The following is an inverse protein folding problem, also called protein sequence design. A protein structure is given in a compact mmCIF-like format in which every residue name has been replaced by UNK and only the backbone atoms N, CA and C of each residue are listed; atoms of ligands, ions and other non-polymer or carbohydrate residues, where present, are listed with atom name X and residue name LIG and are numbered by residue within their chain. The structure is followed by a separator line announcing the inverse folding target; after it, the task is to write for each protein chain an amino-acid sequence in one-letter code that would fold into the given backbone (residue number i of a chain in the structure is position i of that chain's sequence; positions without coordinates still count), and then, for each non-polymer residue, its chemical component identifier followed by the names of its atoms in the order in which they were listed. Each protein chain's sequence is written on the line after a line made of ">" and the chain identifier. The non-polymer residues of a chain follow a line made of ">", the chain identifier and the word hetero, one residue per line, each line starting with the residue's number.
data_IF_898530300446
#
_entry.id   IF_898530300446
#
_cell.length_a   1.000
_cell.length_b   1.000
_cell.length_c   1.000
_cell.angle_alpha   90.00
_cell.angle_beta   90.00
_cell.angle_gamma   90.00
#
_symmetry.space_group_name_H-M   'P 1'
#
loop_
_entity.id
_entity.type
_entity.pdbx_description
1 polymer ?
#
# COMPACT_ATOMS: atom_id res chain seq x y z
N UNK A 1 -1.24 49.94 -21.07
CA UNK A 1 -0.79 51.25 -21.62
C UNK A 1 0.29 51.08 -20.12
N UNK A 2 1.71 51.04 -20.36
CA UNK A 2 2.92 50.97 -19.94
C UNK A 2 3.09 53.04 -19.62
N UNK A 3 4.24 53.23 -18.52
CA UNK A 3 5.61 53.55 -19.18
C UNK A 3 6.45 53.17 -17.92
N UNK A 4 7.60 52.44 -18.41
CA UNK A 4 8.66 52.62 -18.25
C UNK A 4 9.72 53.48 -17.52
N UNK A 5 10.50 53.14 -16.82
CA UNK A 5 12.42 53.32 -16.25
C UNK A 5 12.28 54.70 -15.82
N UNK A 6 13.52 54.70 -14.96
CA UNK A 6 15.15 54.89 -14.83
C UNK A 6 15.58 55.43 -13.75
N UNK A 7 16.64 54.29 -13.28
CA UNK A 7 17.96 54.39 -12.73
C UNK A 7 18.33 55.07 -11.30
N UNK A 8 18.70 54.82 -10.80
CA UNK A 8 20.51 54.71 -10.30
C UNK A 8 20.65 55.46 -8.52
N UNK A 9 21.79 54.68 -7.92
CA UNK A 9 23.25 54.91 -7.47
C UNK A 9 22.98 55.42 -5.67
N UNK A 10 23.41 54.36 -5.05
CA UNK A 10 24.89 54.42 -4.34
C UNK A 10 24.55 56.00 -3.43
N UNK A 11 24.92 55.55 -2.02
CA UNK A 11 26.10 56.47 -1.27
C UNK A 11 26.24 55.34 -0.27
N UNK A 12 27.77 55.34 -0.76
CA UNK A 12 29.31 54.75 0.57
C UNK A 12 29.21 55.80 1.74
N UNK A 13 29.37 55.47 2.63
CA UNK A 13 30.46 56.27 3.91
C UNK A 13 30.66 54.84 4.98
N UNK A 14 31.85 54.89 5.08
CA UNK A 14 33.01 55.25 6.43
C UNK A 14 33.12 55.11 7.76
N UNK A 15 33.53 54.37 8.14
CA UNK A 15 34.69 54.98 9.36
C UNK A 15 35.63 53.89 9.60
N UNK A 16 36.61 53.90 8.96
CA UNK A 16 37.99 54.17 9.88
C UNK A 16 38.00 53.10 10.57
N UNK A 17 39.19 52.03 10.31
CA UNK A 17 40.54 52.06 10.45
C UNK A 17 41.13 52.57 11.90
N UNK A 18 41.53 51.81 12.94
CA UNK A 18 42.93 51.58 13.52
C UNK A 18 43.67 50.26 13.63
N UNK A 19 44.80 50.16 12.51
CA UNK A 19 45.88 48.90 13.18
C UNK A 19 46.61 49.57 13.75
N UNK A 20 47.35 48.85 14.97
CA UNK A 20 48.33 48.53 15.72
C UNK A 20 48.79 46.99 15.43
N UNK A 21 50.16 46.87 14.36
CA UNK A 21 51.17 45.89 14.29
C UNK A 21 51.94 46.10 15.47
N UNK A 22 52.11 44.95 15.67
CA UNK A 22 52.87 44.37 16.54
C UNK A 22 53.84 43.22 16.25
N UNK A 23 55.11 42.77 15.29
CA UNK A 23 55.57 41.84 14.91
C UNK A 23 56.53 41.38 16.56
N UNK A 24 56.84 40.57 16.95
CA UNK A 24 57.97 40.13 17.57
C UNK A 24 57.86 39.02 17.63
N UNK A 25 58.85 38.13 17.23
CA UNK A 25 59.79 36.29 17.71
C UNK A 25 60.41 36.43 18.44
N UNK A 26 60.31 35.72 18.97
CA UNK A 26 61.47 34.96 20.49
C UNK A 26 60.93 33.43 20.49
N UNK A 27 61.98 32.94 20.04
CA UNK A 27 62.26 31.00 20.51
C UNK A 27 61.99 30.92 22.04
N UNK A 28 60.94 30.17 22.56
CA UNK A 28 61.40 29.83 24.30
C UNK A 28 60.69 27.86 23.53
N UNK A 29 61.61 27.21 23.66
CA UNK A 29 61.09 25.43 23.46
C UNK A 29 60.16 25.46 24.63
N UNK A 30 59.01 24.59 24.67
CA UNK A 30 58.40 24.24 25.85
C UNK A 30 57.45 22.93 25.17
N UNK A 31 57.48 21.95 24.99
CA UNK A 31 57.05 20.35 24.76
C UNK A 31 55.76 20.55 25.46
N UNK A 32 54.76 20.83 24.95
CA UNK A 32 53.03 20.25 25.30
C UNK A 32 52.21 20.22 24.06
N UNK A 33 52.68 18.91 23.52
CA UNK A 33 51.55 18.37 22.80
C UNK A 33 50.58 17.79 23.96
N UNK A 34 49.27 19.04 24.18
CA UNK A 34 48.13 19.31 24.51
C UNK A 34 47.59 18.44 22.91
N UNK A 35 47.39 17.32 23.10
CA UNK A 35 46.23 16.71 21.88
C UNK A 35 45.21 17.32 21.92
N UNK A 36 44.38 18.26 20.47
CA UNK A 36 43.27 18.02 20.50
C UNK A 36 42.94 17.03 20.20
N UNK A 37 42.28 15.94 21.03
CA UNK A 37 41.56 15.07 21.11
C UNK A 37 39.97 15.80 20.67
N UNK A 38 40.18 16.18 19.41
CA UNK A 38 38.63 16.65 19.38
C UNK A 38 38.23 15.11 19.23
N UNK A 39 37.93 14.22 20.18
CA UNK A 39 36.41 13.63 20.06
C UNK A 39 36.17 13.26 19.11
N UNK A 40 35.84 12.73 18.13
CA UNK A 40 34.87 12.22 17.19
C UNK A 40 33.65 12.08 18.14
N UNK A 41 32.81 13.08 18.11
CA UNK A 41 31.26 12.54 18.36
C UNK A 41 30.77 10.78 17.39
N UNK A 42 30.81 10.19 18.13
CA UNK A 42 31.12 8.97 17.78
C UNK A 42 29.56 9.14 16.84
N UNK A 43 29.11 8.51 15.85
CA UNK A 43 27.84 8.25 14.93
C UNK A 43 26.87 7.49 15.73
N UNK A 44 27.35 6.85 16.97
CA UNK A 44 26.76 5.66 17.87
C UNK A 44 25.95 6.04 18.65
N UNK A 45 24.67 7.20 18.55
CA UNK A 45 23.85 7.44 19.14
C UNK A 45 22.54 7.63 18.82
N UNK A 46 22.64 7.41 17.04
CA UNK A 46 21.36 7.49 16.33
C UNK A 46 20.81 6.18 15.91
N UNK A 47 19.69 5.46 17.30
CA UNK A 47 19.94 3.87 16.88
C UNK A 47 19.01 4.04 15.53
N UNK A 48 18.89 3.44 14.27
CA UNK A 48 18.47 3.61 12.57
C UNK A 48 16.95 3.26 13.03
N UNK A 49 16.39 4.01 11.99
CA UNK A 49 15.18 3.52 11.79
C UNK A 49 15.05 1.99 11.01
N UNK A 50 13.43 1.30 11.37
CA UNK A 50 13.19 0.45 11.07
C UNK A 50 13.71 -0.13 9.51
N UNK A 51 13.30 1.11 8.61
CA UNK A 51 13.58 0.76 7.35
C UNK A 51 15.04 0.57 7.09
N UNK A 52 16.24 1.98 7.76
CA UNK A 52 17.50 2.24 7.62
C UNK A 52 18.20 0.79 7.82
N UNK A 53 17.46 0.21 9.07
CA UNK A 53 18.05 -1.77 9.26
C UNK A 53 17.73 -2.43 8.23
N UNK A 54 16.52 -2.70 8.15
CA UNK A 54 16.16 -3.90 7.02
C UNK A 54 16.30 -3.64 5.25
N UNK A 55 17.06 -1.95 5.18
CA UNK A 55 17.47 -1.97 3.67
C UNK A 55 19.02 -2.45 3.93
N UNK A 56 19.68 -2.85 5.02
CA UNK A 56 20.78 -4.10 4.90
C UNK A 56 21.00 -5.00 4.59
N UNK A 57 19.61 -6.04 4.38
CA UNK A 57 19.64 -6.91 4.57
C UNK A 57 19.95 -7.74 3.03
N UNK A 58 20.11 -6.37 2.00
CA UNK A 58 20.46 -6.98 0.46
C UNK A 58 21.78 -6.42 0.40
N UNK A 59 22.72 -5.56 1.54
CA UNK A 59 24.23 -5.13 1.09
C UNK A 59 24.70 -5.19 1.91
N UNK A 60 24.69 -4.84 3.48
CA UNK A 60 25.66 -5.00 4.22
C UNK A 60 25.88 -6.06 5.25
N UNK A 61 24.57 -6.73 5.60
CA UNK A 61 24.10 -7.56 6.62
C UNK A 61 24.73 -8.83 5.77
N UNK A 62 25.05 -9.76 6.65
CA UNK A 62 26.26 -11.06 6.51
C UNK A 62 24.57 -12.28 6.54
N UNK A 63 24.10 -12.17 7.53
CA UNK A 63 22.60 -12.53 7.11
C UNK A 63 21.55 -11.88 7.76
N UNK A 64 20.35 -12.26 7.28
CA UNK A 64 19.11 -11.29 7.56
C UNK A 64 17.66 -12.37 7.53
N UNK A 65 17.31 -12.59 8.94
CA UNK A 65 16.50 -13.79 8.93
C UNK A 65 15.30 -13.35 9.43
N UNK A 66 13.95 -13.68 9.27
CA UNK A 66 13.32 -13.80 9.67
C UNK A 66 12.33 -14.78 10.68
N UNK A 67 11.78 -14.65 11.45
CA UNK A 67 10.77 -15.82 12.59
C UNK A 67 9.90 -15.53 12.54
N UNK A 68 8.64 -15.85 11.69
CA UNK A 68 7.16 -15.71 11.90
C UNK A 68 7.02 -16.32 13.32
N UNK A 69 5.85 -15.23 14.13
CA UNK A 69 5.58 -15.57 15.89
C UNK A 69 4.20 -15.82 15.35
N UNK A 70 3.54 -15.09 14.60
CA UNK A 70 1.82 -14.99 14.50
C UNK A 70 1.50 -14.89 13.25
N UNK A 71 0.16 -15.76 13.22
CA UNK A 71 -0.55 -15.08 11.94
C UNK A 71 -2.28 -14.98 12.54
N UNK A 72 -2.36 -13.70 11.69
CA UNK A 72 -3.77 -13.23 12.63
C UNK A 72 -4.67 -12.84 11.07
N UNK A 73 -6.18 -13.14 11.49
CA UNK A 73 -7.24 -12.17 10.47
C UNK A 73 -6.74 -10.71 11.04
N UNK A 74 -6.86 -10.10 9.45
CA UNK A 74 -5.99 -8.73 9.75
C UNK A 74 -7.97 -8.51 9.51
N UNK A 75 -7.59 -6.86 8.39
CA UNK A 75 -9.15 -6.64 8.45
C UNK A 75 -9.50 -6.26 6.66
N UNK A 76 -10.58 -5.98 6.71
CA UNK A 76 -11.25 -6.14 5.11
C UNK A 76 -10.98 -4.53 4.51
N UNK A 77 -10.26 -4.87 3.84
CA UNK A 77 -10.24 -3.06 2.78
C UNK A 77 -11.50 -2.77 2.31
N UNK A 78 -11.17 -1.45 1.89
CA UNK A 78 -12.29 -0.34 1.95
C UNK A 78 -13.10 -1.23 0.58
N UNK A 79 -14.38 -0.47 0.46
CA UNK A 79 -15.10 -0.72 -0.48
C UNK A 79 -14.64 0.10 -2.08
N UNK A 80 -14.70 -0.75 -2.81
CA UNK A 80 -14.07 0.23 -3.95
C UNK A 80 -15.06 -1.04 -5.17
N UNK A 81 -14.85 -0.45 -6.51
CA UNK A 81 -15.76 -0.94 -7.36
C UNK A 81 -14.71 -2.40 -8.45
N UNK A 82 -14.77 -2.99 -8.43
CA UNK A 82 -14.40 -4.09 -9.36
C UNK A 82 -14.84 -4.42 -10.85
N UNK A 83 -14.27 -4.05 -12.11
CA UNK A 83 -14.76 -4.03 -13.26
C UNK A 83 -15.26 -2.70 -13.56
N UNK A 84 -15.76 -3.10 -15.08
CA UNK A 84 -16.99 -1.81 -15.28
C UNK A 84 -18.16 -1.76 -14.78
N UNK A 85 -18.92 -0.90 -14.72
CA UNK A 85 -20.18 -0.76 -14.62
C UNK A 85 -21.19 -1.51 -16.06
N UNK A 86 -21.68 -1.96 -16.36
CA UNK A 86 -22.83 -2.71 -17.29
C UNK A 86 -23.82 -1.91 -17.09
N UNK A 87 -24.35 -1.16 -18.47
CA UNK A 87 -25.78 -0.56 -18.74
C UNK A 87 -26.44 -1.37 -20.00
N UNK A 88 -27.47 -1.75 -19.44
CA UNK A 88 -28.49 -2.01 -20.28
C UNK A 88 -29.72 -1.60 -21.04
N UNK A 89 -29.49 -0.69 -22.39
CA UNK A 89 -29.95 0.39 -22.62
C UNK A 89 -31.32 -0.41 -23.41
N UNK A 90 -31.28 -1.67 -23.55
CA UNK A 90 -32.85 -2.19 -24.71
C UNK A 90 -33.42 -3.05 -23.97
N UNK A 91 -34.13 -4.12 -24.27
CA UNK A 91 -34.69 -4.83 -23.70
C UNK A 91 -33.61 -5.94 -22.89
N UNK A 92 -35.19 -6.63 -22.31
CA UNK A 92 -33.66 -7.62 -21.39
C UNK A 92 -32.99 -8.81 -22.14
N UNK A 93 -31.81 -8.84 -21.43
CA UNK A 93 -31.08 -9.62 -21.92
C UNK A 93 -29.89 -9.73 -20.79
N UNK A 94 -29.42 -11.44 -21.50
CA UNK A 94 -28.59 -12.10 -20.65
C UNK A 94 -27.28 -11.90 -21.16
N UNK A 95 -26.63 -11.22 -19.64
CA UNK A 95 -25.26 -10.97 -20.10
C UNK A 95 -23.96 -11.85 -19.09
N UNK A 96 -22.80 -11.68 -19.42
CA UNK A 96 -21.98 -12.38 -18.35
C UNK A 96 -20.76 -11.57 -18.41
N UNK A 97 -20.34 -10.87 -17.43
CA UNK A 97 -19.35 -10.12 -17.00
C UNK A 97 -17.80 -10.18 -16.09
N UNK A 98 -17.06 -10.13 -16.49
CA UNK A 98 -15.38 -10.67 -15.53
C UNK A 98 -15.15 -9.55 -14.99
N UNK A 99 -14.66 -10.08 -13.94
CA UNK A 99 -13.39 -8.61 -13.26
C UNK A 99 -12.28 -9.56 -12.83
N UNK A 100 -11.19 -8.53 -13.09
CA UNK A 100 -10.09 -9.54 -12.17
C UNK A 100 -9.16 -7.98 -11.27
N UNK A 101 -8.77 -8.74 -9.76
CA UNK A 101 -7.84 -7.51 -8.76
C UNK A 101 -7.05 -8.61 -8.47
N UNK A 102 -5.70 -8.10 -9.00
CA UNK A 102 -4.33 -8.47 -8.41
C UNK A 102 -4.19 -7.68 -6.93
N UNK A 103 -4.12 -8.48 -6.00
CA UNK A 103 -3.57 -7.65 -4.59
C UNK A 103 -2.25 -8.12 -4.50
N UNK A 104 -1.27 -7.02 -3.29
CA UNK A 104 0.14 -7.18 -3.31
C UNK A 104 0.23 -7.26 -2.14
N UNK A 105 1.34 -8.11 -1.56
CA UNK A 105 1.88 -7.74 -0.49
C UNK A 105 2.24 -6.18 0.23
N UNK A 106 1.93 -6.25 1.46
CA UNK A 106 2.37 -4.46 1.93
C UNK A 106 2.78 -5.09 3.18
N UNK A 107 3.25 -3.77 4.09
CA UNK A 107 4.23 -4.08 5.48
C UNK A 107 3.34 -2.84 6.36
N UNK A 108 3.89 -2.42 7.53
CA UNK A 108 3.99 -1.32 8.20
C UNK A 108 4.16 -0.33 7.23
N UNK A 109 3.51 1.01 8.15
CA UNK A 109 3.52 2.38 7.58
C UNK A 109 4.74 3.15 7.09
N UNK A 110 6.12 2.70 7.24
CA UNK A 110 7.22 3.17 7.44
C UNK A 110 8.48 2.15 6.60
N UNK A 111 7.95 1.47 5.97
CA UNK A 111 8.56 0.39 5.07
C UNK A 111 8.21 0.72 3.46
N UNK A 112 9.42 1.65 2.77
CA UNK A 112 8.79 1.56 1.07
C UNK A 112 8.35 0.31 0.64
N UNK A 113 7.98 0.19 -0.58
CA UNK A 113 7.03 -1.08 -0.86
C UNK A 113 8.24 -1.52 -1.71
N UNK A 114 9.02 -1.02 -2.14
CA UNK A 114 10.59 -1.19 -2.83
C UNK A 114 11.19 -2.65 -2.00
N UNK A 115 11.40 -2.03 -0.45
CA UNK A 115 11.78 -2.95 0.48
C UNK A 115 11.13 -3.86 0.99
N UNK A 116 9.51 -3.97 1.03
CA UNK A 116 8.59 -4.85 1.25
C UNK A 116 8.73 -6.18 0.48
N UNK A 117 8.70 -5.85 -0.63
CA UNK A 117 9.06 -6.80 -2.10
C UNK A 117 10.42 -7.33 -1.54
N UNK A 118 11.17 -6.86 -1.52
CA UNK A 118 12.26 -7.21 -1.38
C UNK A 118 12.91 -8.13 -0.17
N UNK A 119 11.66 -8.26 0.81
CA UNK A 119 11.74 -8.89 2.37
C UNK A 119 10.42 -9.96 2.09
N UNK A 120 10.34 -9.90 0.94
CA UNK A 120 9.26 -10.94 1.13
C UNK A 120 9.44 -12.74 1.18
N UNK A 121 10.96 -12.57 0.27
CA UNK A 121 10.80 -14.03 0.17
C UNK A 121 11.23 -15.07 1.45
N UNK A 122 12.18 -14.06 2.78
CA UNK A 122 12.13 -14.99 3.87
C UNK A 122 11.19 -14.77 4.50
N UNK A 123 10.09 -13.65 4.53
CA UNK A 123 9.00 -13.73 5.65
C UNK A 123 8.12 -15.35 4.95
N UNK A 124 7.92 -15.19 3.47
CA UNK A 124 6.40 -16.28 3.08
C UNK A 124 7.61 -17.63 3.82
N UNK A 125 9.03 -17.78 3.02
CA UNK A 125 9.47 -19.44 3.82
C UNK A 125 9.16 -19.44 4.96
N UNK A 126 9.70 -18.15 6.03
CA UNK A 126 9.69 -18.57 7.21
C UNK A 126 8.18 -18.80 8.03
N UNK A 127 7.01 -18.24 7.35
CA UNK A 127 5.58 -18.26 7.77
C UNK A 127 5.42 -19.53 7.50
N UNK A 128 5.59 -20.14 5.96
CA UNK A 128 5.43 -21.66 5.57
C UNK A 128 5.78 -22.59 6.16
N UNK A 129 7.11 -22.26 7.10
CA UNK A 129 7.77 -23.43 7.80
C UNK A 129 7.23 -23.03 8.95
N UNK A 130 6.35 -21.95 9.70
CA UNK A 130 5.57 -21.78 10.61
C UNK A 130 4.14 -22.66 10.54
N UNK A 131 3.33 -22.49 9.64
CA UNK A 131 2.02 -21.87 10.00
C UNK A 131 1.57 -23.33 8.56
N UNK A 132 2.51 -23.91 7.90
CA UNK A 132 1.83 -25.09 7.04
C UNK A 132 1.41 -24.94 5.84
N UNK A 133 1.19 -23.45 5.57
CA UNK A 133 0.75 -23.16 4.09
C UNK A 133 1.38 -22.14 3.51
N UNK A 134 1.45 -21.86 2.00
CA UNK A 134 2.18 -21.08 1.06
C UNK A 134 1.51 -19.58 1.59
N UNK A 135 2.23 -18.84 1.30
CA UNK A 135 1.43 -17.26 0.73
C UNK A 135 2.50 -16.85 0.01
N UNK A 136 1.73 -16.18 -0.89
CA UNK A 136 2.19 -15.52 -2.63
C UNK A 136 1.92 -13.91 -2.30
N UNK A 137 3.00 -13.77 -2.86
CA UNK A 137 3.51 -12.34 -3.31
C UNK A 137 2.23 -11.53 -3.60
N UNK A 138 1.90 -11.69 -4.28
CA UNK A 138 0.30 -11.36 -5.10
C UNK A 138 -0.35 -12.47 -5.44
N UNK A 139 -1.87 -12.03 -5.35
CA UNK A 139 -3.07 -12.41 -5.62
C UNK A 139 -3.80 -12.47 -6.52
N UNK A 140 -4.51 -12.82 -7.83
CA UNK A 140 -5.18 -12.22 -8.71
C UNK A 140 -6.19 -13.20 -9.02
N UNK A 141 -7.48 -12.27 -8.16
CA UNK A 141 -9.03 -13.27 -8.51
C UNK A 141 -9.33 -12.48 -9.68
N UNK A 142 -10.09 -13.77 -10.24
CA UNK A 142 -11.05 -13.49 -11.33
C UNK A 142 -12.08 -14.06 -11.62
N UNK A 143 -13.32 -13.01 -11.55
CA UNK A 143 -14.34 -13.91 -11.46
C UNK A 143 -15.21 -13.46 -12.74
N UNK A 144 -16.27 -14.70 -12.71
CA UNK A 144 -17.04 -14.16 -14.23
C UNK A 144 -18.69 -14.23 -13.31
N UNK A 145 -19.81 -13.67 -14.08
CA UNK A 145 -20.90 -13.35 -13.20
C UNK A 145 -21.72 -14.04 -14.40
N UNK A 146 -22.71 -14.74 -14.50
CA UNK A 146 -23.89 -14.39 -15.41
C UNK A 146 -25.10 -14.23 -14.51
N UNK A 147 -25.52 -13.20 -15.60
CA UNK A 147 -26.87 -12.25 -15.31
C UNK A 147 -27.71 -11.68 -15.90
N UNK A 148 -29.09 -11.52 -15.76
CA UNK A 148 -29.99 -11.52 -16.56
C UNK A 148 -30.76 -9.75 -16.50
N UNK A 149 -30.11 -9.24 -16.61
CA UNK A 149 -30.86 -7.52 -16.77
C UNK A 149 -32.08 -6.99 -17.87
N UNK A 150 -32.68 -6.57 -16.77
CA UNK A 150 -34.18 -5.83 -17.53
C UNK A 150 -33.84 -4.91 -18.12
N UNK A 151 -34.95 -4.30 -18.77
CA UNK A 151 -34.26 -2.77 -19.79
C UNK A 151 -33.67 -1.14 -18.66
N UNK A 152 -32.95 -0.53 -18.87
CA UNK A 152 -32.94 0.39 -18.37
C UNK A 152 -32.09 0.38 -17.16
N UNK A 153 -31.56 -0.84 -17.00
CA UNK A 153 -31.00 -1.24 -15.75
C UNK A 153 -29.24 -1.06 -15.73
N UNK A 154 -28.62 -1.00 -14.69
CA UNK A 154 -27.07 -0.90 -15.06
C UNK A 154 -26.70 -1.70 -13.62
N UNK A 155 -25.64 -2.28 -13.22
CA UNK A 155 -24.81 -3.46 -12.72
C UNK A 155 -23.88 -3.43 -12.68
N UNK A 156 -23.28 -3.23 -10.92
CA UNK A 156 -21.87 -3.47 -10.99
C UNK A 156 -21.46 -4.22 -9.71
N UNK A 157 -19.88 -4.74 -9.58
CA UNK A 157 -19.84 -5.35 -8.36
C UNK A 157 -18.86 -4.12 -7.62
N UNK A 158 -18.44 -4.47 -6.07
CA UNK A 158 -18.27 -3.79 -5.37
C UNK A 158 -17.37 -5.10 -4.70
N UNK A 159 -15.85 -4.64 -4.16
CA UNK A 159 -14.89 -5.70 -3.51
C UNK A 159 -14.65 -5.28 -2.35
N UNK A 160 -14.55 -5.69 -1.06
CA UNK A 160 -13.85 -5.50 0.38
C UNK A 160 -12.84 -6.37 -0.13
N UNK A 161 -11.69 -6.37 0.32
CA UNK A 161 -10.21 -7.35 -0.30
C UNK A 161 -9.83 -8.10 1.59
N UNK A 162 -10.07 -8.92 2.05
CA UNK A 162 -9.65 -9.72 2.58
C UNK A 162 -7.99 -9.47 3.01
N UNK A 163 -7.65 -9.25 4.54
CA UNK A 163 -6.15 -9.08 4.53
C UNK A 163 -6.11 -10.29 5.53
N UNK A 164 -5.24 -10.77 5.96
CA UNK A 164 -4.53 -11.69 6.96
C UNK A 164 -2.99 -10.73 7.52
N UNK A 165 -2.45 -11.19 8.70
CA UNK A 165 -1.07 -10.42 8.91
C UNK A 165 -0.34 -11.68 9.30
N UNK A 166 0.57 -11.87 8.72
CA UNK A 166 1.95 -11.98 9.38
C UNK A 166 2.85 -10.97 10.44
N UNK A 167 3.26 -11.84 11.27
CA UNK A 167 3.99 -10.78 12.23
C UNK A 167 5.15 -11.73 12.74
N UNK A 168 6.61 -11.13 13.02
CA UNK A 168 7.42 -11.78 13.12
C UNK A 168 8.48 -10.99 13.68
N UNK A 169 9.65 -11.31 14.02
CA UNK A 169 11.31 -11.22 14.20
C UNK A 169 12.05 -11.12 13.35
N UNK A 170 13.40 -9.98 13.03
CA UNK A 170 14.26 -10.02 12.23
C UNK A 170 15.08 -10.01 13.05
N UNK A 171 16.62 -10.43 12.49
CA UNK A 171 17.44 -11.00 13.17
C UNK A 171 18.35 -10.84 12.10
N UNK A 172 19.20 -9.68 12.40
CA UNK A 172 20.45 -9.38 11.24
C UNK A 172 22.05 -9.13 12.16
N UNK A 173 22.92 -9.87 11.12
CA UNK A 173 24.29 -10.32 11.82
C UNK A 173 25.15 -9.39 10.14
N UNK A 174 25.73 -8.67 11.27
CA UNK A 174 26.87 -7.58 10.30
C UNK A 174 28.23 -8.52 10.59
N UNK A 175 29.25 -8.45 9.32
CA UNK A 175 31.00 -8.40 9.59
C UNK A 175 31.11 -7.16 10.14
N UNK A 176 30.73 -6.35 10.06
CA UNK A 176 31.62 -4.57 10.47
C UNK A 176 30.18 -4.30 11.46
N UNK A 177 30.81 -3.78 13.01
CA UNK A 177 29.33 -3.06 13.16
C UNK A 177 28.67 -2.08 12.44
N UNK A 178 27.47 -2.06 12.71
CA UNK A 178 26.25 -1.27 12.01
C UNK A 178 25.85 -0.48 12.86
N UNK A 179 25.78 1.19 13.21
CA UNK A 179 25.81 1.81 13.72
C UNK A 179 26.25 1.02 15.57
N UNK A 180 27.19 0.77 15.48
CA UNK A 180 28.08 0.38 16.97
C UNK A 180 27.88 -1.25 17.50
N UNK A 181 26.85 -1.65 16.42
CA UNK A 181 26.36 -3.14 16.89
C UNK A 181 26.35 -4.67 15.72
N UNK A 182 26.85 -5.64 16.33
CA UNK A 182 26.98 -6.57 15.54
C UNK A 182 25.65 -7.28 14.81
N UNK A 183 24.93 -6.93 16.10
CA UNK A 183 23.39 -8.24 15.79
C UNK A 183 22.35 -7.13 16.16
N UNK A 184 21.10 -6.90 15.09
CA UNK A 184 20.02 -6.31 15.18
C UNK A 184 19.15 -7.25 15.24
N UNK A 185 17.99 -6.87 16.16
CA UNK A 185 16.75 -7.83 16.24
C UNK A 185 15.78 -6.51 16.44
N UNK A 186 15.04 -6.59 15.51
CA UNK A 186 13.44 -5.85 14.85
C UNK A 186 12.50 -6.75 15.36
N UNK A 187 11.52 -6.00 16.33
CA UNK A 187 10.74 -6.97 16.69
C UNK A 187 9.13 -6.42 16.24
N UNK A 188 8.10 -7.54 16.10
CA UNK A 188 6.49 -7.23 15.46
C UNK A 188 6.75 -6.73 14.28
N UNK A 189 7.71 -6.91 13.11
CA UNK A 189 7.61 -7.07 11.89
C UNK A 189 6.00 -7.16 11.54
N UNK A 190 4.97 -6.32 10.96
CA UNK A 190 4.10 -6.78 10.82
C UNK A 190 3.98 -6.67 9.11
N UNK A 191 3.42 -7.99 7.98
CA UNK A 191 3.30 -8.25 6.76
C UNK A 191 1.68 -8.42 6.13
N UNK A 192 0.86 -7.12 6.21
CA UNK A 192 0.30 -7.74 5.19
C UNK A 192 0.06 -8.43 3.80
N UNK A 193 -0.85 -9.13 4.10
CA UNK A 193 -1.36 -10.11 2.70
C UNK A 193 -2.63 -10.47 2.30
N UNK A 194 -3.10 -10.60 1.29
CA UNK A 194 -4.63 -11.45 0.46
C UNK A 194 -4.33 -12.59 1.71
N UNK A 195 -5.81 -12.75 2.32
CA UNK A 195 -6.68 -13.38 2.51
C UNK A 195 -7.92 -13.51 1.76
N UNK A 196 -7.75 -14.62 0.63
CA UNK A 196 -8.91 -14.65 -0.17
C UNK A 196 -9.93 -15.18 0.05
N UNK A 197 -10.32 -15.66 1.62
CA UNK A 197 -11.26 -16.12 2.36
C UNK A 197 -11.76 -15.41 3.13
N UNK A 198 -11.18 -13.89 3.37
CA UNK A 198 -11.62 -13.10 4.31
C UNK A 198 -12.05 -11.63 3.80
N UNK A 199 -12.09 -11.45 2.68
CA UNK A 199 -13.17 -10.31 2.09
C UNK A 199 -14.45 -10.76 1.60
N UNK A 200 -15.22 -9.01 0.78
CA UNK A 200 -16.82 -9.52 0.80
C UNK A 200 -16.39 -9.41 -0.82
N UNK A 201 -17.79 -9.69 -0.94
CA UNK A 201 -18.25 -9.00 -3.00
C UNK A 201 -19.50 -8.80 -2.88
N UNK A 202 -20.17 -7.53 -3.50
CA UNK A 202 -21.18 -7.00 -3.46
C UNK A 202 -22.09 -6.97 -4.89
N UNK A 203 -22.82 -7.47 -5.54
CA UNK A 203 -23.81 -7.49 -6.88
C UNK A 203 -24.40 -6.12 -6.91
N UNK A 204 -24.40 -5.12 -7.29
CA UNK A 204 -25.62 -4.18 -7.44
C UNK A 204 -26.19 -3.97 -8.50
N UNK A 205 -27.48 -4.06 -8.75
CA UNK A 205 -28.49 -3.84 -10.07
C UNK A 205 -29.36 -2.81 -9.61
N UNK A 206 -29.35 -2.05 -10.33
CA UNK A 206 -30.15 -0.63 -10.04
C UNK A 206 -30.90 -0.52 -11.33
N UNK A 207 -32.07 0.12 -11.40
CA UNK A 207 -32.47 1.01 -12.40
C UNK A 207 -31.68 2.48 -12.56
N UNK A 208 -31.56 2.97 -14.11
CA UNK A 208 -30.68 3.50 -14.16
C UNK A 208 -31.72 5.19 -14.01
N UNK A 209 -31.09 6.30 -13.52
CA UNK A 209 -31.60 7.08 -13.67
C UNK A 209 -31.83 8.03 -15.18
N UNK A 210 -32.89 8.93 -14.98
CA UNK A 210 -32.93 9.65 -16.61
C UNK A 210 -32.04 9.89 -17.13
N UNK A 211 -30.84 10.92 -16.35
CA UNK A 211 -29.76 11.49 -16.74
C UNK A 211 -28.41 10.77 -17.13
N UNK A 212 -27.99 9.24 -16.26
CA UNK A 212 -27.87 7.86 -16.69
C UNK A 212 -28.21 7.14 -18.31
N UNK A 213 -29.42 7.31 -18.37
CA UNK A 213 -30.24 6.99 -19.56
C UNK A 213 -29.98 8.04 -20.41
N UNK A 214 -29.74 8.82 -20.52
CA UNK A 214 -29.62 9.88 -21.65
C UNK A 214 -28.15 10.21 -22.07
N UNK A 215 -27.37 10.02 -21.22
CA UNK A 215 -25.92 9.73 -20.96
C UNK A 215 -24.92 8.33 -21.62
N UNK A 216 -25.60 7.14 -21.54
CA UNK A 216 -25.08 5.83 -21.54
C UNK A 216 -26.17 5.19 -22.93
N UNK A 217 -27.49 5.51 -23.07
CA UNK A 217 -28.54 5.23 -24.09
C UNK A 217 -28.81 6.32 -25.04
N UNK A 218 -28.42 5.49 -26.29
CA UNK A 218 -29.07 6.45 -27.21
C UNK A 218 -30.77 6.32 -27.55
N UNK A 219 -31.07 6.78 -26.71
CA UNK A 219 -32.55 6.53 -26.59
C UNK A 219 -33.63 8.23 -26.07
N UNK A 220 -34.26 8.33 -26.37
CA UNK A 220 -35.12 9.74 -25.97
C UNK A 220 -36.20 9.35 -25.03
N UNK A 221 -35.87 9.59 -23.70
CA UNK A 221 -37.01 9.17 -22.71
C UNK A 221 -37.64 8.01 -22.63
N UNK A 222 -37.41 6.94 -22.00
CA UNK A 222 -37.77 5.40 -21.58
C UNK A 222 -38.99 6.10 -20.74
N UNK A 223 -40.40 6.03 -21.78
CA UNK A 223 -41.52 5.72 -20.96
C UNK A 223 -41.70 4.31 -20.22
N UNK A 224 -41.98 4.00 -18.88
CA UNK A 224 -42.91 2.69 -17.83
C UNK A 224 -41.22 1.77 -17.68
N UNK A 225 -40.20 2.75 -17.33
CA UNK A 225 -39.12 1.93 -16.60
C UNK A 225 -39.24 1.17 -14.81
N UNK A 226 -39.44 0.21 -14.66
CA UNK A 226 -39.97 0.26 -13.30
C UNK A 226 -38.49 0.11 -12.65
N UNK A 227 -38.98 0.62 -11.49
CA UNK A 227 -37.82 1.02 -10.46
C UNK A 227 -37.41 -0.26 -9.32
N UNK A 228 -36.37 -0.65 -9.20
CA UNK A 228 -35.96 -1.39 -8.54
C UNK A 228 -34.31 -1.37 -8.27
N UNK A 229 -33.90 -1.91 -7.26
CA UNK A 229 -32.57 -1.51 -6.78
C UNK A 229 -32.62 -3.29 -5.72
N UNK A 230 -31.23 -3.62 -6.45
CA UNK A 230 -30.80 -4.87 -5.42
C UNK A 230 -29.28 -4.96 -4.87
N UNK A 231 -29.07 -5.10 -4.00
CA UNK A 231 -27.21 -5.64 -4.05
C UNK A 231 -27.64 -7.05 -3.06
N UNK A 232 -26.28 -7.75 -3.57
CA UNK A 232 -26.24 -8.87 -2.85
C UNK A 232 -24.99 -9.30 -2.80
N UNK A 233 -24.68 -9.88 -1.42
CA UNK A 233 -23.56 -9.76 -1.01
C UNK A 233 -23.42 -11.44 -1.01
N UNK A 234 -22.70 -11.84 -1.32
CA UNK A 234 -21.71 -13.41 -1.89
C UNK A 234 -21.01 -13.98 -1.03
N UNK A 235 -19.96 -13.43 -0.87
CA UNK A 235 -18.20 -14.46 -0.06
C UNK A 235 -18.43 -13.50 1.31
N UNK A 236 -17.80 -14.21 2.16
CA UNK A 236 -16.97 -14.36 3.11
C UNK A 236 -18.11 -13.97 4.56
N UNK A 237 -18.96 -13.78 4.21
CA UNK A 237 -20.20 -13.31 5.34
C UNK A 237 -20.76 -14.40 6.35
N UNK A 238 -20.14 -14.55 7.05
CA UNK A 238 -20.84 -16.01 8.24
C UNK A 238 -22.01 -14.87 8.77
N UNK A 239 -22.06 -13.38 9.05
CA UNK A 239 -22.75 -12.57 9.53
C UNK A 239 -23.99 -12.25 8.37
N UNK A 240 -24.24 -12.44 7.29
CA UNK A 240 -25.49 -11.71 6.05
C UNK A 240 -26.07 -12.65 5.54
N UNK A 241 -25.79 -13.97 5.80
CA UNK A 241 -26.74 -15.22 4.86
C UNK A 241 -28.18 -15.26 5.71
N UNK A 242 -28.85 -14.72 7.18
CA UNK A 242 -30.28 -15.19 7.39
C UNK A 242 -31.19 -13.77 7.52
N UNK A 243 -31.06 -12.67 6.37
CA UNK A 243 -31.80 -11.74 6.26
C UNK A 243 -32.57 -11.77 5.06
N UNK A 244 -32.31 -11.90 3.89
CA UNK A 244 -32.93 -11.14 2.98
C UNK A 244 -33.85 -11.66 1.73
N UNK A 245 -34.05 -13.11 1.97
CA UNK A 245 -35.45 -13.74 1.55
C UNK A 245 -35.65 -13.59 0.16
N UNK A 246 -34.32 -14.37 -0.85
CA UNK A 246 -35.00 -14.52 -2.17
C UNK A 246 -35.67 -15.83 -2.57
N UNK A 247 -36.58 -15.03 -3.47
CA UNK A 247 -37.25 -16.21 -4.65
C UNK A 247 -37.02 -14.92 -5.51
N UNK A 248 -35.84 -16.32 -6.53
CA UNK A 248 -36.24 -16.31 -8.29
C UNK A 248 -35.41 -15.49 -8.59
N UNK A 249 -33.82 -15.74 -8.81
CA UNK A 249 -33.23 -15.37 -9.90
C UNK A 249 -32.20 -17.05 -10.10
N UNK A 250 -33.03 -17.57 -11.84
CA UNK A 250 -32.29 -18.65 -11.85
C UNK A 250 -30.80 -18.78 -12.63
N UNK A 251 -29.85 -17.89 -11.46
CA UNK A 251 -28.77 -18.00 -12.05
C UNK A 251 -28.30 -18.95 -11.24
N UNK A 252 -26.79 -19.55 -12.84
CA UNK A 252 -25.81 -20.13 -12.13
C UNK A 252 -24.66 -18.98 -11.23
N UNK A 253 -24.58 -19.42 -10.28
CA UNK A 253 -23.48 -18.80 -9.25
C UNK A 253 -22.19 -18.02 -9.64
N UNK A 254 -21.53 -16.93 -9.95
CA UNK A 254 -20.44 -16.57 -9.82
C UNK A 254 -19.26 -18.22 -10.22
N UNK A 255 -18.45 -18.21 -11.13
CA UNK A 255 -17.36 -19.21 -11.50
C UNK A 255 -15.84 -18.30 -10.99
N UNK A 256 -15.53 -18.65 -10.31
CA UNK A 256 -14.02 -18.16 -9.28
C UNK A 256 -12.53 -18.72 -10.12
N UNK A 257 -11.90 -18.23 -10.71
CA UNK A 257 -10.87 -18.76 -10.83
C UNK A 257 -9.51 -17.68 -10.06
N UNK A 258 -9.02 -18.48 -9.67
CA UNK A 258 -7.87 -17.59 -8.59
C UNK A 258 -5.94 -18.29 -9.28
N UNK A 259 -5.48 -16.79 -9.55
CA UNK A 259 -4.02 -17.41 -9.27
C UNK A 259 -3.19 -16.40 -8.68
N UNK A 260 -1.86 -16.77 -8.11
CA UNK A 260 -1.02 -16.33 -7.42
C UNK A 260 0.23 -16.44 -7.75
N UNK A 261 1.26 -16.08 -7.49
CA UNK A 261 2.29 -15.39 -7.85
C UNK A 261 3.62 -15.07 -6.95
#
# INVERSE_FOLDING_TARGET
>A
MSPTVTTRSATQRTRRARRVTLLGAALAASSALVATTATAASAADTMPTEQELLSQCKTTADSCKFEATSLSRGFVGAKHQVGNTVYNCGGTVHRTWSWSETTGQSTNANISATLASALWEPISVSATATFGKTFDKSHTTTVSVDYTMEPYHKAWINRGTGYQIIQGDWELHFGKRYHGHYYWYDKNYESKIEDPEGGWESYNYVTMTDAEIKSHCNTTNPTGVKKNSLTRYIKGSTELNEKNGWNYARDRGPSYSSSSS
#
